data_IF_445212800719
#
_entry.id   IF_445212800719
#
_cell.length_a   1.000
_cell.length_b   1.000
_cell.length_c   1.000
_cell.angle_alpha   90.00
_cell.angle_beta   90.00
_cell.angle_gamma   90.00
#
_symmetry.space_group_name_H-M   'P 1'
#
loop_
_entity.id
_entity.type
_entity.pdbx_description
1 polymer ?
#
# COMPACT_ATOMS: atom_id res chain seq x y z
N UNK A 1 0.70 -38.56 63.39
CA UNK A 1 1.24 -37.65 62.70
C UNK A 1 0.59 -37.57 61.49
N UNK A 2 0.15 -36.31 61.04
CA UNK A 2 -0.16 -35.99 59.93
C UNK A 2 0.92 -35.20 59.20
N UNK A 3 1.57 -35.67 58.06
CA UNK A 3 2.41 -35.21 56.45
C UNK A 3 1.39 -34.04 55.90
N UNK A 4 1.76 -32.85 56.34
CA UNK A 4 1.14 -31.97 55.00
C UNK A 4 1.71 -31.75 53.93
N UNK A 5 1.37 -32.03 52.90
CA UNK A 5 2.05 -31.30 51.41
C UNK A 5 1.51 -30.35 50.98
N UNK A 6 2.72 -29.12 51.22
CA UNK A 6 2.72 -28.32 50.33
C UNK A 6 2.52 -28.54 48.57
N UNK A 7 1.49 -28.04 48.32
CA UNK A 7 1.38 -27.72 47.08
C UNK A 7 2.11 -26.58 46.18
N UNK A 8 2.92 -26.30 45.90
CA UNK A 8 3.56 -25.55 45.30
C UNK A 8 2.67 -25.19 44.02
N UNK A 9 1.96 -24.40 43.44
CA UNK A 9 1.70 -23.86 42.11
C UNK A 9 2.56 -22.90 41.23
N UNK A 10 3.37 -23.34 40.61
CA UNK A 10 4.27 -22.76 39.49
C UNK A 10 2.98 -21.55 38.80
N UNK A 11 2.84 -20.44 38.98
CA UNK A 11 2.46 -19.70 37.78
C UNK A 11 3.28 -19.36 37.05
N UNK A 12 3.06 -19.89 35.41
CA UNK A 12 3.62 -19.71 34.46
C UNK A 12 3.50 -18.43 34.08
N UNK A 13 3.97 -17.29 33.44
CA UNK A 13 4.05 -16.25 33.44
C UNK A 13 4.26 -16.11 32.13
N UNK A 14 2.90 -16.53 31.10
CA UNK A 14 3.46 -16.58 29.49
C UNK A 14 3.53 -15.02 29.49
N UNK A 15 5.19 -14.22 28.75
CA UNK A 15 5.19 -13.05 28.62
C UNK A 15 4.46 -13.21 27.04
N UNK A 16 3.11 -12.77 26.62
CA UNK A 16 3.27 -12.68 25.59
C UNK A 16 3.56 -11.42 24.99
N UNK A 17 4.82 -11.54 24.06
CA UNK A 17 5.41 -10.78 23.42
C UNK A 17 4.31 -9.40 22.46
N UNK A 18 3.83 -8.32 22.59
CA UNK A 18 3.04 -7.44 22.32
C UNK A 18 4.06 -7.27 20.77
N UNK A 19 3.92 -8.23 19.49
CA UNK A 19 4.12 -7.83 18.62
C UNK A 19 3.93 -6.70 17.89
N UNK A 20 4.63 -5.99 18.00
CA UNK A 20 4.98 -4.34 17.28
C UNK A 20 3.52 -4.31 16.47
N UNK A 21 2.61 -3.39 15.54
CA UNK A 21 1.59 -3.50 14.67
C UNK A 21 2.22 -3.17 13.64
N UNK A 22 1.81 -3.69 12.30
CA UNK A 22 2.60 -3.64 11.09
C UNK A 22 1.91 -2.26 10.90
N UNK A 23 2.67 -1.06 10.47
CA UNK A 23 2.10 -0.07 9.93
C UNK A 23 1.18 -0.58 8.25
N UNK A 24 0.04 -0.11 8.31
CA UNK A 24 -0.79 -0.12 7.15
C UNK A 24 -1.02 1.61 6.46
N UNK A 25 -0.84 1.75 5.11
CA UNK A 25 -1.17 3.17 4.98
C UNK A 25 -1.51 2.96 3.37
N UNK A 26 -2.67 3.56 3.12
CA UNK A 26 -2.96 4.50 1.59
C UNK A 26 -2.27 5.36 1.37
N UNK A 27 -1.71 5.24 -0.15
CA UNK A 27 -1.11 6.22 -1.02
C UNK A 27 -1.87 6.57 -1.87
N UNK A 28 -2.72 7.38 -1.54
CA UNK A 28 -3.92 8.23 -2.96
C UNK A 28 -3.35 8.79 -3.80
N UNK A 29 -3.67 8.50 -5.24
CA UNK A 29 -3.05 9.26 -6.39
C UNK A 29 -4.04 9.82 -7.31
N UNK A 30 -4.51 11.11 -7.41
CA UNK A 30 -5.57 11.50 -8.60
C UNK A 30 -4.98 12.68 -8.70
N UNK A 31 -4.10 12.94 -9.04
CA UNK A 31 -3.01 14.37 -9.63
C UNK A 31 -2.40 13.12 -10.66
N UNK A 32 -1.91 14.49 -11.73
CA UNK A 32 -1.02 14.38 -12.94
C UNK A 32 0.76 13.36 -12.74
N UNK A 33 1.43 13.20 -13.40
CA UNK A 33 2.64 13.03 -13.25
C UNK A 33 3.83 13.61 -12.07
N UNK A 34 3.72 14.87 -12.09
CA UNK A 34 3.98 15.78 -10.82
C UNK A 34 3.73 14.75 -9.26
N UNK A 35 2.27 14.63 -9.12
CA UNK A 35 2.02 14.37 -7.71
C UNK A 35 2.83 12.47 -7.87
N UNK A 36 2.53 11.61 -8.77
CA UNK A 36 3.02 10.83 -9.05
C UNK A 36 4.78 10.82 -8.78
N UNK A 37 5.87 11.26 -9.15
CA UNK A 37 6.87 11.63 -8.64
C UNK A 37 7.29 11.86 -7.30
N UNK A 38 6.61 13.15 -6.56
CA UNK A 38 6.80 12.67 -5.54
C UNK A 38 6.07 12.07 -4.83
N UNK A 39 4.62 11.22 -4.88
CA UNK A 39 4.77 10.06 -4.23
C UNK A 39 5.66 9.37 -3.96
N UNK A 40 5.64 8.57 -5.34
CA UNK A 40 6.67 7.64 -5.28
C UNK A 40 7.76 7.59 -4.43
N UNK A 41 8.58 9.01 -4.49
CA UNK A 41 9.55 9.22 -3.54
C UNK A 41 9.68 8.88 -2.14
N UNK A 42 7.90 9.67 -2.03
CA UNK A 42 7.35 9.22 -0.25
C UNK A 42 7.67 8.27 -0.04
N UNK A 43 6.83 7.05 -1.07
CA UNK A 43 6.90 5.76 -0.74
C UNK A 43 8.26 4.56 -0.24
N UNK A 44 9.41 5.50 -0.93
CA UNK A 44 10.38 4.81 -0.77
C UNK A 44 10.91 5.64 0.28
N UNK A 45 10.97 6.85 0.72
CA UNK A 45 11.23 6.76 2.23
C UNK A 45 10.88 6.23 2.96
N UNK A 46 9.13 6.45 3.41
CA UNK A 46 8.80 5.28 4.00
C UNK A 46 8.93 3.98 4.41
N UNK A 47 9.61 3.45 3.19
CA UNK A 47 9.85 1.48 3.37
C UNK A 47 11.51 1.76 3.80
N UNK A 48 12.71 2.87 4.01
CA UNK A 48 13.42 3.16 4.30
C UNK A 48 13.33 3.14 5.75
N UNK A 49 12.52 3.60 5.85
CA UNK A 49 12.29 4.06 7.71
C UNK A 49 11.79 2.47 8.36
N UNK A 50 10.58 2.27 8.02
CA UNK A 50 10.03 0.79 7.92
C UNK A 50 9.43 0.05 6.81
N UNK A 51 10.64 -0.50 6.46
CA UNK A 51 10.87 -1.98 5.33
C UNK A 51 9.74 -2.84 5.05
N UNK A 52 8.92 -2.81 6.68
CA UNK A 52 7.56 -3.88 6.79
C UNK A 52 6.16 -3.53 6.78
N UNK A 53 6.12 -1.99 6.41
CA UNK A 53 5.00 -1.08 6.27
C UNK A 53 3.71 -1.65 5.06
N UNK A 54 2.78 -2.27 5.57
CA UNK A 54 1.97 -2.62 3.89
C UNK A 54 1.14 -1.49 3.50
N UNK A 55 1.90 -0.81 2.01
CA UNK A 55 1.44 -0.30 1.39
C UNK A 55 0.48 -0.20 0.41
N UNK A 56 -0.68 0.18 0.10
CA UNK A 56 -1.85 0.52 -1.08
C UNK A 56 -1.83 1.74 -1.62
N UNK A 57 -1.25 1.50 -2.76
CA UNK A 57 -1.15 2.59 -3.74
C UNK A 57 -2.79 2.63 -3.97
N UNK A 58 -3.67 3.51 -4.33
CA UNK A 58 -4.72 3.75 -5.07
C UNK A 58 -4.81 4.76 -5.63
N UNK A 59 -5.23 4.41 -6.73
CA UNK A 59 -4.93 5.88 -8.47
C UNK A 59 -6.76 5.76 -8.98
N UNK A 60 -6.52 6.97 -8.86
CA UNK A 60 -7.90 7.17 -10.15
C UNK A 60 -7.27 8.26 -10.83
N UNK A 61 -8.80 9.28 -11.49
CA UNK A 61 -8.53 10.10 -12.07
C UNK A 61 -6.84 10.64 -13.48
N UNK A 62 -6.35 11.44 -13.13
CA UNK A 62 -5.20 11.57 -13.69
C UNK A 62 -4.30 10.86 -13.08
N UNK A 63 -4.41 10.32 -11.56
CA UNK A 63 -3.23 9.87 -10.91
C UNK A 63 -3.12 8.38 -11.40
N UNK A 64 -4.07 7.80 -12.23
CA UNK A 64 -3.29 6.33 -13.19
C UNK A 64 -1.94 6.81 -14.17
N UNK A 65 -1.90 8.03 -14.50
CA UNK A 65 -1.37 8.18 -15.68
C UNK A 65 0.05 7.71 -15.82
N UNK A 66 0.92 7.65 -14.73
CA UNK A 66 2.57 6.92 -14.59
C UNK A 66 2.33 5.50 -14.08
N UNK A 67 1.24 5.27 -14.35
CA UNK A 67 0.61 3.67 -14.35
C UNK A 67 0.36 2.87 -15.76
N UNK A 68 0.69 3.79 -16.94
CA UNK A 68 0.54 3.29 -17.36
C UNK A 68 1.78 3.39 -18.90
N UNK A 69 1.96 2.39 -19.86
CA UNK A 69 2.66 1.57 -20.61
C UNK A 69 3.55 2.46 -21.02
N UNK A 70 4.62 2.72 -20.63
CA UNK A 70 5.83 3.81 -21.36
C UNK A 70 5.24 5.46 -20.87
N UNK A 71 5.16 5.34 -19.88
CA UNK A 71 4.94 6.60 -19.00
C UNK A 71 6.45 7.21 -18.27
N UNK A 72 6.84 8.56 -18.34
CA UNK A 72 8.18 8.70 -18.18
C UNK A 72 8.23 10.11 -17.53
N UNK A 73 8.86 9.80 -15.83
CA UNK A 73 8.66 11.68 -15.43
C UNK A 73 9.93 12.71 -16.12
N UNK A 74 9.67 13.89 -16.04
CA UNK A 74 10.69 15.05 -16.20
C UNK A 74 11.67 14.30 -16.64
N UNK A 75 12.41 13.89 -16.33
CA UNK A 75 13.23 13.32 -16.63
C UNK A 75 13.81 12.17 -17.57
N UNK A 76 12.99 11.83 -18.32
CA UNK A 76 12.38 10.45 -19.33
C UNK A 76 12.77 9.08 -18.33
N UNK A 77 12.62 9.08 -16.94
CA UNK A 77 12.54 8.17 -16.63
C UNK A 77 11.72 7.49 -16.42
N UNK A 78 11.43 5.86 -16.76
CA UNK A 78 10.32 5.37 -16.76
C UNK A 78 9.80 5.24 -15.39
N UNK A 79 8.47 5.76 -15.36
CA UNK A 79 7.65 5.02 -13.86
C UNK A 79 7.93 3.30 -13.60
N UNK A 80 7.71 2.34 -14.63
CA UNK A 80 7.93 1.24 -14.44
C UNK A 80 8.89 0.41 -13.94
N UNK A 81 9.81 0.99 -14.08
CA UNK A 81 11.26 0.78 -13.17
C UNK A 81 10.49 0.72 -11.70
N UNK A 82 10.49 1.90 -10.94
CA UNK A 82 10.18 2.21 -9.83
C UNK A 82 8.74 1.87 -9.39
N UNK A 83 8.04 1.60 -10.12
CA UNK A 83 6.63 0.65 -9.61
C UNK A 83 6.91 -0.93 -9.32
N UNK A 84 7.61 -1.38 -10.59
CA UNK A 84 8.10 -2.98 -10.29
C UNK A 84 9.43 -2.87 -8.64
N UNK A 85 10.24 -2.13 -8.65
CA UNK A 85 10.82 -2.17 -7.47
C UNK A 85 10.29 -1.93 -6.12
N UNK A 86 9.23 -1.27 -6.27
CA UNK A 86 8.31 -1.53 -5.45
C UNK A 86 7.40 -2.47 -4.90
N UNK A 87 6.90 -3.08 -5.68
CA UNK A 87 6.15 -4.63 -5.86
C UNK A 87 6.76 -5.21 -5.75
N UNK A 88 8.22 -5.12 -6.12
CA UNK A 88 8.99 -6.57 -5.15
C UNK A 88 9.21 -6.41 -3.91
N UNK A 89 9.07 -5.14 -3.03
CA UNK A 89 9.04 -4.60 -1.56
C UNK A 89 7.91 -4.68 -1.19
N UNK A 90 6.76 -5.45 -1.72
CA UNK A 90 5.19 -5.78 -1.47
C UNK A 90 4.74 -4.63 -1.42
N UNK A 91 4.75 -3.49 -2.06
CA UNK A 91 3.64 -2.56 -2.87
C UNK A 91 3.06 -2.96 -3.28
N UNK A 92 1.35 -2.52 -3.39
CA UNK A 92 0.10 -2.80 -4.00
C UNK A 92 0.10 -1.61 -4.61
N UNK A 93 -0.32 -1.68 -6.04
CA UNK A 93 -0.61 -0.36 -6.81
C UNK A 93 -2.11 -0.80 -7.59
N UNK A 94 -3.05 -0.21 -7.30
CA UNK A 94 -4.51 -0.56 -7.26
C UNK A 94 -5.24 0.95 -8.50
N UNK A 95 -5.73 0.51 -10.00
CA UNK A 95 -6.35 1.37 -10.45
C UNK A 95 -7.52 1.20 -10.41
N UNK A 96 -8.09 2.32 -10.61
CA UNK A 96 -10.17 2.65 -10.43
C UNK A 96 -10.43 2.23 -12.00
N UNK A 97 -11.49 1.35 -12.19
CA UNK A 97 -11.74 0.42 -13.31
C UNK A 97 -13.19 1.83 -13.61
N UNK A 98 -13.71 3.00 -12.66
CA UNK A 98 -14.34 4.03 -13.18
C UNK A 98 -13.40 5.48 -14.00
N UNK A 99 -12.23 4.97 -13.72
CA UNK A 99 -11.65 5.92 -13.99
C UNK A 99 -11.38 5.63 -15.92
N UNK A 100 -10.80 4.22 -16.06
CA UNK A 100 -11.21 3.85 -17.55
C UNK A 100 -12.19 3.66 -18.10
N UNK A 101 -12.96 3.77 -17.88
CA UNK A 101 -14.67 3.81 -18.29
C UNK A 101 -14.72 5.34 -18.98
N UNK A 102 -14.04 5.89 -17.67
CA UNK A 102 -14.56 7.73 -17.82
C UNK A 102 -13.53 8.40 -18.85
N UNK A 103 -12.18 7.67 -19.08
CA UNK A 103 -11.53 8.44 -19.85
C UNK A 103 -11.55 7.52 -21.50
N UNK A 104 -11.77 6.71 -21.53
CA UNK A 104 -11.63 5.53 -22.26
C UNK A 104 -10.57 4.91 -22.17
N UNK A 105 -9.94 4.22 -21.30
CA UNK A 105 -8.62 3.82 -21.30
C UNK A 105 -8.77 2.16 -21.46
N UNK A 106 -7.97 1.74 -22.18
CA UNK A 106 -8.02 0.29 -21.82
C UNK A 106 -7.19 -0.38 -20.54
N UNK A 107 -7.24 -1.71 -20.04
CA UNK A 107 -6.40 -2.09 -19.07
C UNK A 107 -4.88 -2.73 -19.66
N UNK A 108 -5.45 -2.75 -21.11
CA UNK A 108 -3.76 -3.87 -21.81
C UNK A 108 -2.94 -2.05 -22.23
N UNK A 109 -3.25 -1.11 -22.08
CA UNK A 109 -2.42 -0.30 -22.38
C UNK A 109 -2.32 0.67 -20.22
N UNK A 110 -1.87 -0.49 -19.56
CA UNK A 110 -1.14 -0.42 -18.32
C UNK A 110 0.02 -1.13 -17.95
N UNK A 111 1.15 -0.98 -16.93
CA UNK A 111 2.03 -1.97 -16.67
C UNK A 111 1.21 -3.27 -16.39
N UNK A 112 2.36 -4.23 -16.06
CA UNK A 112 1.13 -5.52 -16.07
C UNK A 112 1.60 -5.71 -14.29
N UNK A 113 2.38 -4.64 -13.50
CA UNK A 113 2.33 -4.75 -11.74
C UNK A 113 0.94 -4.14 -11.48
N UNK A 114 0.26 -4.03 -12.27
CA UNK A 114 -1.33 -2.80 -11.50
C UNK A 114 -2.03 -3.81 -11.64
N UNK A 115 -3.27 -3.91 -10.01
CA UNK A 115 -4.14 -4.45 -10.04
C UNK A 115 -5.18 -3.76 -10.10
N UNK A 116 -6.79 -4.11 -10.83
CA UNK A 116 -7.80 -3.37 -11.24
C UNK A 116 -8.95 -3.04 -9.79
N UNK A 117 -9.25 -2.14 -9.42
CA UNK A 117 -10.31 -2.33 -8.22
C UNK A 117 -11.72 -1.51 -8.84
N UNK A 118 -12.71 -1.77 -8.63
CA UNK A 118 -14.24 -1.15 -9.18
C UNK A 118 -14.47 0.26 -9.41
N UNK A 119 -14.00 0.85 -7.86
CA UNK A 119 -13.50 2.14 -7.69
C UNK A 119 -12.98 2.30 -6.72
N UNK A 120 -11.75 3.30 -6.88
CA UNK A 120 -11.02 4.06 -6.10
C UNK A 120 -11.04 4.48 -4.90
N UNK A 121 -12.03 5.73 -4.99
CA UNK A 121 -12.61 5.97 -3.71
C UNK A 121 -13.52 5.20 -2.87
N UNK A 122 -14.15 4.37 -3.05
CA UNK A 122 -14.43 3.03 -2.43
C UNK A 122 -13.65 1.81 -1.81
N UNK A 123 -12.80 1.78 -2.42
CA UNK A 123 -11.35 1.07 -2.09
C UNK A 123 -10.92 1.63 -1.06
N UNK A 124 -10.64 2.35 -0.80
CA UNK A 124 -9.97 4.08 -0.08
C UNK A 124 -10.83 3.58 1.10
N UNK A 125 -12.32 3.89 1.06
CA UNK A 125 -13.00 3.89 1.98
C UNK A 125 -12.86 2.53 3.00
N UNK A 126 -12.75 1.20 2.39
CA UNK A 126 -12.77 -0.03 2.66
C UNK A 126 -11.77 -0.14 3.37
N UNK A 127 -10.27 0.04 2.79
CA UNK A 127 -9.36 0.07 3.65
C UNK A 127 -9.12 0.78 4.73
N UNK A 128 -9.87 1.95 4.82
CA UNK A 128 -9.56 2.52 6.17
C UNK A 128 -10.31 1.97 6.71
N UNK A 129 -11.78 1.87 6.84
CA UNK A 129 -12.81 1.27 7.52
C UNK A 129 -12.86 0.18 8.07
N UNK A 130 -12.53 -0.72 7.59
CA UNK A 130 -12.24 -2.91 7.41
C UNK A 130 -11.33 -3.22 8.06
N UNK A 131 -10.00 -2.53 7.37
CA UNK A 131 -8.92 -3.21 7.61
C UNK A 131 -7.59 -1.93 7.95
N UNK A 132 -8.26 -1.17 8.57
CA UNK A 132 -7.31 -0.08 9.62
C UNK A 132 -6.46 0.83 9.22
N UNK A 133 -6.06 1.01 7.39
CA UNK A 133 -5.54 1.84 7.06
C UNK A 133 -5.34 3.16 7.52
N UNK A 134 -3.96 3.93 7.87
CA UNK A 134 -3.77 5.19 7.72
C UNK A 134 -4.17 5.51 5.94
N UNK A 135 -4.47 6.99 5.74
CA UNK A 135 -4.50 7.68 4.72
C UNK A 135 -3.37 8.85 4.39
N UNK A 136 -2.78 8.52 3.44
CA UNK A 136 -1.57 9.87 2.67
C UNK A 136 -2.04 10.07 1.32
N UNK A 137 -1.95 11.04 1.05
CA UNK A 137 -2.09 11.89 -0.18
C UNK A 137 -1.00 12.92 -0.36
N UNK A 138 0.04 12.69 -1.15
CA UNK A 138 1.39 12.72 -1.40
C UNK A 138 1.05 14.36 -2.15
#
# INVERSE_FOLDING_TARGET
MRTLRALVAVAAVALAGVAAAQDKVIYHFDGGLAQATKGLRNIRNHLEVDPKARIVVVAHAEGVDFLMSGAQDANKNPYSVIVEDLKSQGVTFEVCKITLRNRKLDAKQFIPEVDFVASGVQRITQLQQREGYAYLKP
#
